data_IF_856584459490
#
_entry.id   IF_856584459490
#
_cell.length_a   1.000
_cell.length_b   1.000
_cell.length_c   1.000
_cell.angle_alpha   90.00
_cell.angle_beta   90.00
_cell.angle_gamma   90.00
#
_symmetry.space_group_name_H-M   'P 1'
#
loop_
_entity.id
_entity.type
_entity.pdbx_description
1 polymer ?
#
# COMPACT_ATOMS: atom_id res chain seq x y z
N UNK A 1 -40.00 -51.94 -30.27
CA UNK A 1 -39.30 -51.53 -28.70
C UNK A 1 -39.44 -52.86 -28.40
N UNK A 2 -37.93 -53.07 -27.77
CA UNK A 2 -37.73 -54.02 -27.19
C UNK A 2 -38.61 -54.73 -25.57
N UNK A 3 -39.82 -55.59 -25.65
CA UNK A 3 -40.70 -55.71 -24.69
C UNK A 3 -39.58 -56.31 -23.32
N UNK A 4 -39.49 -55.22 -22.78
CA UNK A 4 -38.25 -55.66 -20.91
C UNK A 4 -39.47 -56.71 -20.08
N UNK A 5 -39.26 -58.11 -19.71
CA UNK A 5 -40.03 -58.87 -19.34
C UNK A 5 -39.99 -58.37 -17.67
N UNK A 6 -39.11 -57.24 -17.28
CA UNK A 6 -38.91 -56.89 -16.31
C UNK A 6 -40.25 -56.27 -15.24
N UNK A 7 -40.74 -57.20 -13.75
CA UNK A 7 -41.64 -56.71 -13.27
C UNK A 7 -41.23 -56.55 -11.79
N UNK A 8 -41.98 -54.95 -11.54
CA UNK A 8 -41.29 -54.14 -9.74
C UNK A 8 -42.28 -54.34 -9.55
N UNK A 9 -42.18 -54.48 -7.95
CA UNK A 9 -43.66 -53.95 -6.88
C UNK A 9 -43.09 -52.51 -6.96
N UNK A 10 -44.19 -51.77 -6.92
CA UNK A 10 -44.01 -50.16 -6.65
C UNK A 10 -45.03 -49.74 -5.77
N UNK A 11 -45.01 -48.66 -5.27
CA UNK A 11 -45.73 -47.83 -4.54
C UNK A 11 -46.21 -46.67 -5.90
N UNK A 12 -47.63 -46.45 -5.61
CA UNK A 12 -47.92 -45.31 -6.27
C UNK A 12 -47.78 -43.97 -6.23
N UNK A 13 -47.16 -43.14 -6.50
CA UNK A 13 -46.84 -41.61 -5.89
C UNK A 13 -48.19 -41.07 -5.34
N UNK A 14 -49.12 -41.39 -6.15
CA UNK A 14 -50.72 -40.37 -5.91
C UNK A 14 -51.92 -41.10 -5.10
N UNK A 15 -52.20 -42.16 -5.06
CA UNK A 15 -52.96 -42.77 -4.25
C UNK A 15 -52.17 -43.76 -3.52
N UNK A 16 -51.02 -44.33 -3.16
CA UNK A 16 -50.29 -44.92 -2.03
C UNK A 16 -50.32 -46.71 -2.22
N UNK A 17 -51.09 -47.09 -2.97
CA UNK A 17 -51.23 -48.52 -3.59
C UNK A 17 -50.03 -48.97 -3.99
N UNK A 18 -49.80 -49.90 -3.63
CA UNK A 18 -48.39 -50.87 -4.14
C UNK A 18 -48.88 -51.99 -5.40
N UNK A 19 -48.63 -51.30 -6.64
CA UNK A 19 -49.03 -52.08 -8.10
C UNK A 19 -47.18 -52.80 -8.76
N UNK A 20 -47.81 -53.50 -10.35
CA UNK A 20 -46.33 -54.22 -10.66
C UNK A 20 -46.66 -53.15 -11.77
N UNK A 21 -45.08 -52.71 -11.79
CA UNK A 21 -44.77 -52.03 -13.11
C UNK A 21 -43.83 -52.63 -14.22
N UNK A 22 -43.89 -52.50 -15.48
CA UNK A 22 -43.43 -53.11 -16.51
C UNK A 22 -41.65 -51.84 -16.95
N UNK A 23 -41.75 -50.65 -16.09
CA UNK A 23 -40.75 -50.06 -16.22
C UNK A 23 -40.26 -49.59 -14.93
N UNK A 24 -38.92 -49.05 -15.17
CA UNK A 24 -38.27 -48.02 -14.04
C UNK A 24 -38.85 -47.14 -14.03
N UNK A 25 -39.43 -46.26 -15.44
CA UNK A 25 -40.05 -44.92 -15.26
C UNK A 25 -41.68 -44.75 -14.71
N UNK A 26 -42.04 -45.84 -14.62
CA UNK A 26 -43.31 -45.81 -13.92
C UNK A 26 -43.79 -45.80 -12.93
N UNK A 27 -44.56 -44.29 -12.39
CA UNK A 27 -44.60 -43.55 -11.48
C UNK A 27 -45.93 -44.22 -10.62
N UNK A 28 -46.80 -44.59 -11.39
CA UNK A 28 -48.52 -44.45 -11.13
C UNK A 28 -48.88 -45.84 -11.31
N UNK A 29 -50.06 -46.33 -10.74
CA UNK A 29 -50.59 -47.26 -10.48
C UNK A 29 -51.66 -47.51 -11.80
N UNK A 30 -52.24 -46.36 -12.49
CA UNK A 30 -53.30 -45.98 -13.56
C UNK A 30 -53.17 -44.83 -14.57
N UNK A 31 -53.63 -45.05 -15.49
CA UNK A 31 -54.38 -43.29 -16.71
C UNK A 31 -54.41 -42.43 -15.79
N UNK A 32 -55.77 -42.42 -14.80
CA UNK A 32 -56.14 -41.89 -13.96
C UNK A 32 -55.37 -41.39 -12.40
N UNK A 33 -54.44 -42.07 -12.01
CA UNK A 33 -53.69 -41.42 -10.96
C UNK A 33 -52.36 -40.46 -11.64
N UNK A 34 -51.88 -41.31 -12.90
CA UNK A 34 -51.37 -40.10 -13.71
C UNK A 34 -51.48 -38.65 -14.03
N UNK A 35 -53.33 -38.69 -14.40
CA UNK A 35 -53.75 -37.24 -14.83
C UNK A 35 -54.00 -36.48 -13.78
N UNK A 36 -54.29 -37.20 -12.74
CA UNK A 36 -54.34 -36.25 -10.85
C UNK A 36 -53.61 -35.79 -10.60
N UNK A 37 -52.24 -36.68 -10.73
CA UNK A 37 -51.10 -36.16 -10.83
C UNK A 37 -50.12 -34.71 -11.61
N UNK A 38 -50.88 -35.07 -13.03
CA UNK A 38 -50.13 -34.08 -13.74
C UNK A 38 -51.06 -33.05 -13.27
N UNK A 39 -52.73 -32.65 -13.59
CA UNK A 39 -53.35 -31.82 -13.24
C UNK A 39 -53.02 -30.67 -12.11
N UNK A 40 -52.25 -31.83 -10.69
CA UNK A 40 -51.99 -30.88 -9.53
C UNK A 40 -50.71 -30.74 -10.02
N UNK A 41 -50.04 -31.26 -10.25
CA UNK A 41 -48.64 -30.31 -10.83
C UNK A 41 -48.64 -28.88 -11.69
N UNK A 42 -49.25 -28.90 -12.38
CA UNK A 42 -49.70 -27.70 -13.26
C UNK A 42 -50.49 -26.72 -12.68
N UNK A 43 -51.30 -27.32 -11.21
CA UNK A 43 -52.22 -26.07 -10.20
C UNK A 43 -51.02 -25.57 -9.83
N UNK A 44 -49.93 -26.34 -8.95
CA UNK A 44 -48.67 -26.18 -8.21
C UNK A 44 -47.82 -25.10 -8.96
N UNK A 45 -47.93 -25.65 -10.18
CA UNK A 45 -46.99 -24.55 -11.08
C UNK A 45 -47.63 -23.04 -11.18
N UNK A 46 -48.89 -23.22 -11.08
CA UNK A 46 -49.99 -21.59 -11.34
C UNK A 46 -49.79 -21.09 -10.29
N UNK A 47 -49.84 -21.61 -9.14
CA UNK A 47 -49.90 -20.94 -7.94
C UNK A 47 -48.47 -20.63 -7.40
N UNK A 48 -47.23 -21.43 -7.82
CA UNK A 48 -45.75 -20.69 -7.69
C UNK A 48 -45.25 -19.71 -8.74
N UNK A 49 -46.34 -19.86 -9.64
CA UNK A 49 -46.16 -18.75 -10.87
C UNK A 49 -46.78 -17.07 -10.25
N UNK A 50 -47.79 -17.18 -9.57
CA UNK A 50 -48.33 -16.12 -8.69
C UNK A 50 -47.38 -15.66 -7.77
N UNK A 51 -47.07 -16.22 -6.83
CA UNK A 51 -46.82 -16.02 -5.45
C UNK A 51 -45.52 -15.56 -6.05
N UNK A 52 -44.40 -15.92 -7.18
CA UNK A 52 -43.38 -15.55 -7.66
C UNK A 52 -43.51 -13.58 -7.82
N UNK A 53 -44.80 -13.99 -8.22
CA UNK A 53 -45.47 -12.54 -8.92
C UNK A 53 -45.76 -11.09 -7.86
N UNK A 54 -46.52 -11.70 -6.92
CA UNK A 54 -46.58 -11.09 -5.44
C UNK A 54 -45.40 -10.75 -5.22
N UNK A 55 -44.73 -11.67 -4.87
CA UNK A 55 -42.95 -11.36 -4.28
C UNK A 55 -42.55 -10.23 -5.08
N UNK A 56 -42.26 -10.14 -6.42
CA UNK A 56 -41.89 -9.19 -7.68
C UNK A 56 -42.41 -7.86 -6.69
N UNK A 57 -43.39 -7.83 -6.69
CA UNK A 57 -44.50 -6.55 -6.66
C UNK A 57 -44.87 -6.14 -5.36
N UNK A 58 -44.04 -7.07 -4.05
CA UNK A 58 -43.69 -6.77 -2.75
C UNK A 58 -42.31 -5.92 -3.06
N UNK A 59 -41.45 -6.35 -3.42
CA UNK A 59 -40.06 -5.78 -3.76
C UNK A 59 -40.07 -4.76 -4.76
N UNK A 60 -40.69 -4.47 -5.57
CA UNK A 60 -40.88 -3.26 -6.38
C UNK A 60 -41.54 -1.99 -5.61
N UNK A 61 -42.44 -2.45 -4.76
CA UNK A 61 -43.58 -1.25 -4.62
C UNK A 61 -42.73 0.13 -3.29
N UNK A 62 -42.18 -0.21 -2.49
CA UNK A 62 -40.87 0.02 -1.98
C UNK A 62 -40.42 0.96 -2.49
N UNK A 63 -39.71 0.43 -3.45
CA UNK A 63 -38.93 0.98 -4.70
C UNK A 63 -39.42 2.37 -4.82
N UNK A 64 -40.74 2.05 -5.71
CA UNK A 64 -41.09 3.14 -6.29
C UNK A 64 -41.77 4.63 -5.17
N UNK A 65 -42.33 4.50 -4.30
CA UNK A 65 -42.41 4.82 -3.51
C UNK A 65 -41.44 5.66 -2.46
N UNK A 66 -40.25 5.67 -2.58
CA UNK A 66 -38.54 6.27 -2.46
C UNK A 66 -38.69 6.90 -3.35
N UNK A 67 -38.40 7.19 -4.42
CA UNK A 67 -37.75 7.78 -5.47
C UNK A 67 -38.91 8.76 -5.48
N UNK A 68 -40.21 8.53 -5.24
CA UNK A 68 -40.95 10.19 -5.31
C UNK A 68 -40.48 11.28 -4.28
N UNK A 69 -39.97 10.55 -3.48
CA UNK A 69 -39.92 11.14 -1.84
C UNK A 69 -38.33 12.54 -2.27
N UNK A 70 -38.78 13.62 -2.04
CA UNK A 70 -37.32 14.73 -2.40
C UNK A 70 -36.43 14.59 -1.27
N UNK A 71 -36.66 14.39 0.45
CA UNK A 71 -36.32 14.15 1.10
C UNK A 71 -36.40 12.85 1.56
N UNK A 72 -34.85 11.93 1.40
CA UNK A 72 -34.55 10.75 1.86
C UNK A 72 -34.17 10.22 3.64
N UNK A 73 -34.43 9.78 3.89
CA UNK A 73 -33.40 9.21 5.33
C UNK A 73 -32.25 8.44 4.86
N UNK A 74 -31.43 8.44 5.65
CA UNK A 74 -29.90 7.84 5.40
C UNK A 74 -30.51 5.96 4.65
N UNK A 75 -31.37 5.94 5.78
CA UNK A 75 -31.78 4.54 5.12
C UNK A 75 -32.43 4.54 3.66
N UNK A 76 -33.52 5.08 3.86
CA UNK A 76 -34.14 5.41 2.12
C UNK A 76 -32.57 5.45 0.99
N UNK A 77 -31.85 6.55 1.20
CA UNK A 77 -31.09 6.83 -0.30
C UNK A 77 -30.13 5.65 -0.17
N UNK A 78 -29.85 4.17 0.87
CA UNK A 78 -28.89 3.44 1.13
C UNK A 78 -29.71 2.43 0.10
N UNK A 79 -30.90 1.97 0.29
CA UNK A 79 -32.06 1.27 -0.40
C UNK A 79 -31.95 2.11 -2.07
N UNK A 80 -32.17 3.29 -2.24
CA UNK A 80 -32.10 3.66 -3.62
C UNK A 80 -30.90 3.14 -4.19
N UNK A 81 -29.45 3.26 -3.80
CA UNK A 81 -28.44 3.48 -3.89
C UNK A 81 -27.96 1.73 -4.28
N UNK A 82 -29.10 1.27 -3.62
CA UNK A 82 -28.37 -0.26 -3.36
C UNK A 82 -26.82 -0.86 -2.56
N UNK A 83 -27.04 0.41 -1.99
CA UNK A 83 -25.81 0.19 -1.04
C UNK A 83 -25.88 0.06 0.52
N UNK A 84 -25.30 -0.70 1.58
CA UNK A 84 -25.10 -0.53 2.82
C UNK A 84 -25.18 0.58 3.11
N UNK A 85 -26.15 0.44 4.51
CA UNK A 85 -26.35 2.16 5.44
C UNK A 85 -24.63 2.61 6.40
N UNK A 86 -23.57 1.73 6.38
CA UNK A 86 -22.40 2.26 6.46
C UNK A 86 -21.62 3.06 5.31
N UNK A 87 -21.85 2.08 4.14
CA UNK A 87 -21.21 2.68 3.10
C UNK A 87 -22.12 4.35 2.53
N UNK A 88 -23.36 4.29 2.91
CA UNK A 88 -23.70 5.79 2.78
C UNK A 88 -23.39 6.92 4.13
N UNK A 89 -23.45 6.44 5.30
CA UNK A 89 -22.36 6.90 6.42
C UNK A 89 -21.28 7.42 6.20
N UNK A 90 -20.31 6.34 5.28
CA UNK A 90 -18.54 6.34 5.22
C UNK A 90 -18.48 8.06 4.21
N UNK A 91 -19.37 7.68 2.95
CA UNK A 91 -19.66 8.85 1.93
C UNK A 91 -20.13 10.15 2.48
N UNK A 92 -20.81 10.19 3.88
CA UNK A 92 -21.36 11.34 4.49
C UNK A 92 -19.50 11.99 5.27
N UNK A 93 -19.60 11.09 5.58
CA UNK A 93 -18.35 11.50 6.68
C UNK A 93 -17.31 11.43 5.74
N UNK A 94 -16.64 11.60 4.54
CA UNK A 94 -15.74 11.93 4.13
C UNK A 94 -16.20 13.21 3.10
N UNK A 95 -17.29 13.79 3.04
CA UNK A 95 -18.02 14.89 2.75
C UNK A 95 -17.68 14.76 0.99
N UNK A 96 -18.10 13.17 1.03
CA UNK A 96 -18.76 13.26 -0.82
C UNK A 96 -20.01 12.90 -0.99
N UNK A 97 -21.59 13.10 0.49
CA UNK A 97 -22.15 13.08 0.08
C UNK A 97 -22.99 13.90 0.93
N UNK A 98 -23.49 15.24 0.64
CA UNK A 98 -24.02 16.00 1.30
C UNK A 98 -25.75 15.50 1.89
N UNK A 99 -25.39 15.23 3.56
CA UNK A 99 -26.52 15.73 4.43
C UNK A 99 -26.61 16.61 5.33
N UNK A 100 -27.86 16.39 5.34
CA UNK A 100 -28.81 17.72 6.60
C UNK A 100 -29.22 17.09 7.90
N UNK A 101 -28.56 17.27 9.26
CA UNK A 101 -29.10 17.42 10.63
C UNK A 101 -30.12 18.40 11.19
N UNK A 102 -31.45 17.68 11.14
CA UNK A 102 -32.12 18.35 11.61
C UNK A 102 -32.08 18.31 13.57
N UNK A 103 -31.97 17.26 13.67
CA UNK A 103 -31.72 17.25 15.13
C UNK A 103 -30.92 16.22 15.02
N UNK A 104 -30.73 15.62 16.44
CA UNK A 104 -29.73 14.45 17.31
C UNK A 104 -30.00 13.40 16.93
N UNK A 105 -31.05 13.50 15.97
CA UNK A 105 -31.77 11.71 15.89
C UNK A 105 -32.41 12.04 14.30
N UNK A 106 -32.45 12.62 13.60
CA UNK A 106 -33.20 13.10 12.55
C UNK A 106 -31.79 13.53 11.19
N UNK A 107 -31.45 13.01 10.66
CA UNK A 107 -30.80 13.25 9.27
C UNK A 107 -31.81 13.09 7.78
N UNK A 108 -31.31 13.64 7.10
CA UNK A 108 -31.79 13.12 5.82
C UNK A 108 -30.90 13.65 4.57
N UNK A 109 -31.00 13.38 3.55
CA UNK A 109 -30.42 13.06 2.23
C UNK A 109 -31.48 13.86 0.98
N UNK A 110 -31.13 15.12 0.41
CA UNK A 110 -31.90 15.45 -0.60
C UNK A 110 -31.78 14.22 -1.97
N UNK A 111 -32.69 13.98 -2.80
CA UNK A 111 -32.22 13.05 -3.84
C UNK A 111 -31.33 14.38 -4.70
N UNK A 112 -31.59 15.39 -5.19
CA UNK A 112 -30.85 16.63 -5.85
C UNK A 112 -29.19 15.93 -5.36
N UNK A 113 -28.67 16.17 -4.20
CA UNK A 113 -27.54 15.72 -3.59
C UNK A 113 -27.22 14.63 -4.39
N UNK A 114 -27.74 13.38 -4.35
CA UNK A 114 -26.87 12.22 -4.43
C UNK A 114 -27.11 12.16 -6.24
N UNK A 115 -27.39 12.76 -6.80
CA UNK A 115 -27.12 13.28 -8.21
C UNK A 115 -26.31 13.99 -8.77
N UNK A 116 -26.54 15.36 -8.23
CA UNK A 116 -24.99 15.47 -7.96
C UNK A 116 -23.46 15.09 -7.41
N UNK A 117 -23.55 14.50 -6.42
CA UNK A 117 -22.38 13.49 -5.85
C UNK A 117 -22.18 12.83 -7.54
N UNK A 118 -23.33 11.73 -8.25
CA UNK A 118 -23.22 11.30 -9.28
C UNK A 118 -22.10 11.71 -10.30
N UNK A 119 -22.74 13.03 -11.00
CA UNK A 119 -22.32 13.88 -11.90
C UNK A 119 -20.74 14.12 -11.11
N UNK A 120 -20.59 14.81 -10.20
CA UNK A 120 -19.13 14.84 -10.10
C UNK A 120 -18.07 13.93 -10.10
N UNK A 121 -18.73 12.67 -9.61
CA UNK A 121 -17.72 11.82 -9.77
C UNK A 121 -17.71 10.46 -10.63
N UNK A 122 -17.96 10.52 -11.70
CA UNK A 122 -18.18 9.74 -13.23
C UNK A 122 -17.08 8.36 -12.95
N UNK A 123 -17.25 6.84 -13.42
CA UNK A 123 -16.57 6.10 -13.04
C UNK A 123 -15.49 6.31 -14.27
N UNK A 124 -14.46 6.22 -13.69
CA UNK A 124 -12.77 6.76 -14.36
C UNK A 124 -12.29 5.07 -14.22
N UNK A 125 -11.71 4.62 -15.73
CA UNK A 125 -11.54 2.80 -15.63
C UNK A 125 -9.80 3.65 -14.71
N UNK A 126 -9.56 3.01 -13.74
CA UNK A 126 -8.12 2.97 -13.77
C UNK A 126 -7.07 1.96 -14.58
N UNK A 127 -6.37 3.84 -15.36
CA UNK A 127 -5.21 2.80 -15.84
C UNK A 127 -4.08 2.27 -15.41
N UNK A 128 -3.32 1.30 -16.02
CA UNK A 128 -2.00 0.79 -14.91
C UNK A 128 -1.38 2.12 -15.17
N UNK A 129 -0.53 2.43 -13.98
CA UNK A 129 0.80 3.76 -14.27
C UNK A 129 1.64 3.31 -15.14
N UNK A 130 1.98 4.46 -15.88
CA UNK A 130 3.03 4.21 -17.31
C UNK A 130 4.38 4.30 -16.30
N UNK A 131 5.02 2.69 -16.42
CA UNK A 131 6.21 2.83 -15.77
C UNK A 131 7.63 2.81 -17.04
N UNK A 132 8.52 3.81 -16.77
CA UNK A 132 9.31 3.99 -17.69
C UNK A 132 10.19 2.83 -18.29
N UNK A 133 10.32 2.28 -19.54
CA UNK A 133 11.26 1.15 -19.70
C UNK A 133 12.28 0.73 -19.22
N UNK A 134 12.78 0.07 -18.22
CA UNK A 134 14.01 0.18 -17.77
C UNK A 134 14.64 -0.83 -19.03
N UNK A 135 16.03 0.15 -19.57
CA UNK A 135 16.82 -0.33 -20.96
C UNK A 135 17.91 -1.06 -20.09
N UNK A 136 18.57 -0.47 -18.89
CA UNK A 136 20.35 -1.01 -18.32
C UNK A 136 19.82 -1.83 -17.61
N UNK A 137 20.04 -2.98 -17.87
CA UNK A 137 20.30 -4.40 -16.56
C UNK A 137 21.90 -4.62 -16.12
N UNK A 138 22.42 -5.11 -15.14
CA UNK A 138 23.58 -6.12 -14.98
C UNK A 138 23.02 -7.25 -14.73
N UNK A 139 24.24 -8.56 -14.81
CA UNK A 139 23.95 -9.67 -14.78
C UNK A 139 24.11 -9.54 -12.95
N UNK A 140 24.01 -11.27 -12.65
CA UNK A 140 24.79 -11.95 -11.18
C UNK A 140 26.02 -11.46 -11.00
N UNK A 141 26.74 -11.86 -12.17
CA UNK A 141 27.89 -12.03 -12.16
C UNK A 141 28.56 -10.70 -11.93
N UNK A 142 28.43 -9.71 -13.01
CA UNK A 142 28.69 -8.32 -12.91
C UNK A 142 28.11 -7.55 -11.75
N UNK A 143 27.42 -7.80 -10.73
CA UNK A 143 27.30 -7.36 -9.70
C UNK A 143 27.95 -8.06 -8.42
N UNK A 144 28.47 -9.28 -8.60
CA UNK A 144 29.48 -10.20 -7.40
C UNK A 144 30.72 -9.82 -7.80
N UNK A 145 31.32 -9.42 -8.87
CA UNK A 145 32.61 -8.47 -9.21
C UNK A 145 32.64 -7.07 -9.14
N UNK A 146 31.60 -6.56 -9.91
CA UNK A 146 31.27 -4.72 -9.14
C UNK A 146 31.50 -4.88 -7.81
N UNK A 147 31.11 -5.74 -7.29
CA UNK A 147 30.35 -4.99 -5.90
C UNK A 147 30.97 -6.03 -4.49
N UNK A 148 31.65 -7.07 -4.86
CA UNK A 148 32.31 -8.12 -4.34
C UNK A 148 31.10 -8.75 -3.30
N UNK A 149 30.06 -9.19 -4.00
CA UNK A 149 28.78 -9.55 -3.03
C UNK A 149 28.95 -11.12 -3.15
N UNK A 150 28.13 -11.85 -2.20
CA UNK A 150 27.57 -13.35 -2.45
C UNK A 150 26.53 -13.26 -3.35
N UNK A 151 26.50 -14.50 -4.22
CA UNK A 151 24.86 -14.39 -4.87
C UNK A 151 23.71 -14.65 -4.38
N UNK A 152 23.41 -15.43 -3.67
CA UNK A 152 22.64 -15.86 -2.46
C UNK A 152 22.12 -14.31 -1.79
N UNK A 153 22.78 -13.49 -1.55
CA UNK A 153 22.77 -12.25 -0.80
C UNK A 153 22.32 -10.78 -1.61
N UNK A 154 23.11 -11.41 -2.96
CA UNK A 154 21.68 -10.17 -4.39
C UNK A 154 20.28 -10.96 -4.19
N UNK A 155 19.98 -12.05 -4.51
CA UNK A 155 18.64 -12.32 -4.00
C UNK A 155 17.87 -12.31 -3.19
N UNK A 156 18.45 -11.86 -1.80
CA UNK A 156 17.62 -11.41 -0.78
C UNK A 156 17.37 -9.79 -0.46
N UNK A 157 18.56 -9.40 -1.33
CA UNK A 157 18.00 -7.90 -1.10
C UNK A 157 17.15 -7.41 -2.16
N UNK A 158 17.78 -8.13 -3.52
CA UNK A 158 16.62 -8.23 -4.67
C UNK A 158 14.93 -7.63 -3.90
N UNK A 159 14.51 -9.16 -2.60
CA UNK A 159 13.42 -9.24 -2.72
C UNK A 159 13.29 -8.44 -1.49
N UNK A 160 13.90 -7.72 -0.14
CA UNK A 160 13.55 -6.79 0.30
C UNK A 160 13.25 -5.27 0.23
N UNK A 161 14.12 -4.95 -1.12
CA UNK A 161 13.76 -3.40 -1.66
C UNK A 161 13.11 -3.47 -3.18
N UNK A 162 12.71 -4.65 -3.16
CA UNK A 162 11.59 -4.82 -4.28
C UNK A 162 12.66 -4.03 -5.49
N UNK A 163 13.42 -4.88 -6.00
CA UNK A 163 14.82 -4.57 -7.23
C UNK A 163 14.00 -5.21 -8.38
N UNK A 164 13.26 -4.43 -9.58
CA UNK A 164 13.24 -5.54 -10.88
C UNK A 164 14.56 -6.02 -11.36
N UNK A 165 13.52 -7.51 -11.39
CA UNK A 165 13.98 -8.45 -12.37
C UNK A 165 14.14 -8.84 -13.42
N UNK A 166 14.90 -9.20 -14.68
CA UNK A 166 13.80 -9.67 -15.62
C UNK A 166 14.71 -11.09 -15.83
N UNK A 167 14.35 -12.12 -16.33
CA UNK A 167 14.81 -13.02 -16.58
C UNK A 167 15.03 -13.72 -18.29
N UNK A 168 16.13 -14.01 -18.79
CA UNK A 168 16.44 -14.18 -19.77
C UNK A 168 17.29 -15.26 -20.21
N UNK A 169 16.97 -16.10 -21.11
CA UNK A 169 17.99 -17.46 -21.38
C UNK A 169 18.88 -17.84 -20.25
N UNK A 170 18.30 -18.48 -19.30
CA UNK A 170 18.87 -18.95 -18.10
C UNK A 170 19.38 -17.96 -17.09
N UNK A 171 19.34 -16.85 -17.44
CA UNK A 171 20.34 -15.84 -16.15
C UNK A 171 19.60 -15.19 -16.11
N UNK A 172 19.49 -14.36 -14.58
CA UNK A 172 18.80 -13.19 -13.99
C UNK A 172 19.77 -11.60 -14.51
N UNK A 173 18.89 -10.94 -14.55
CA UNK A 173 19.04 -9.48 -14.67
C UNK A 173 18.66 -8.85 -14.02
N UNK A 174 19.26 -7.78 -13.19
CA UNK A 174 18.96 -6.81 -12.58
C UNK A 174 19.03 -5.43 -13.17
N UNK A 175 18.17 -4.73 -12.68
CA UNK A 175 18.08 -2.85 -13.13
C UNK A 175 19.82 -2.60 -12.59
N UNK A 176 20.07 -1.58 -13.36
CA UNK A 176 21.07 -1.10 -13.42
C UNK A 176 21.45 -0.27 -12.44
N UNK A 177 20.36 0.56 -12.62
CA UNK A 177 19.70 2.02 -11.53
C UNK A 177 19.25 1.67 -10.16
N UNK A 178 18.08 0.82 -10.05
CA UNK A 178 17.96 0.52 -8.40
C UNK A 178 19.20 -0.38 -7.60
N UNK A 179 20.38 -0.76 -8.47
CA UNK A 179 21.21 -1.45 -7.81
C UNK A 179 22.41 -0.29 -7.26
N UNK A 180 22.66 0.29 -8.57
CA UNK A 180 23.31 1.28 -8.14
C UNK A 180 22.88 2.72 -7.15
N UNK A 181 21.61 2.68 -6.75
CA UNK A 181 20.98 3.61 -5.85
C UNK A 181 21.21 3.19 -4.83
N UNK A 182 20.98 1.58 -4.53
CA UNK A 182 21.22 1.29 -3.47
C UNK A 182 22.70 0.78 -2.86
N UNK A 183 23.70 0.35 -3.55
CA UNK A 183 24.67 0.86 -2.95
C UNK A 183 25.13 2.40 -3.13
N UNK A 184 24.31 3.35 -3.06
CA UNK A 184 24.81 4.57 -2.83
C UNK A 184 24.50 5.00 -1.97
N UNK A 185 23.53 4.38 -1.45
CA UNK A 185 22.84 4.67 -0.23
C UNK A 185 23.45 4.36 0.85
N UNK A 186 24.79 3.31 0.51
CA UNK A 186 25.74 2.48 2.34
C UNK A 186 26.41 3.04 1.79
N UNK A 187 27.17 3.78 0.46
CA UNK A 187 28.69 3.96 0.20
C UNK A 187 28.85 5.03 1.17
N UNK A 188 30.47 4.66 2.34
CA UNK A 188 30.83 5.63 2.88
C UNK A 188 30.94 7.33 2.49
N UNK A 189 30.77 8.16 3.16
CA UNK A 189 31.00 9.09 3.09
C UNK A 189 32.39 9.51 2.61
N UNK A 190 32.47 10.18 0.86
CA UNK A 190 33.87 9.92 0.40
C UNK A 190 35.40 11.26 1.12
N UNK A 191 34.38 11.90 2.24
CA UNK A 191 35.41 12.55 2.83
C UNK A 191 36.61 12.09 4.09
N UNK A 192 35.95 10.42 4.03
CA UNK A 192 36.58 9.83 5.18
C UNK A 192 37.73 8.86 4.41
N UNK A 193 39.17 9.81 4.27
CA UNK A 193 40.19 9.05 3.76
C UNK A 193 41.11 8.25 4.62
N UNK A 194 40.99 7.92 5.61
CA UNK A 194 41.99 6.97 6.63
C UNK A 194 40.79 6.44 7.65
N UNK A 195 41.16 4.82 7.54
CA UNK A 195 40.40 4.11 8.21
C UNK A 195 41.12 3.59 9.55
N UNK A 196 40.37 2.99 10.32
CA UNK A 196 41.22 1.92 11.29
C UNK A 196 40.44 0.38 11.25
N UNK A 197 41.07 -0.69 11.07
CA UNK A 197 41.04 -2.23 10.80
C UNK A 197 41.21 -2.53 12.16
N UNK A 198 40.36 -3.44 12.79
CA UNK A 198 40.03 -3.92 14.05
C UNK A 198 40.96 -4.22 14.94
N UNK A 199 42.50 -4.65 14.01
CA UNK A 199 43.51 -5.13 15.10
C UNK A 199 44.01 -3.50 15.40
N UNK A 200 44.26 -3.46 14.41
CA UNK A 200 44.80 -1.19 14.73
C UNK A 200 44.03 -0.31 15.80
N UNK A 201 42.98 -0.72 16.02
CA UNK A 201 42.07 -0.38 17.17
C UNK A 201 42.52 -1.54 18.31
N UNK A 202 42.79 -2.76 18.68
CA UNK A 202 43.11 -3.26 19.33
C UNK A 202 44.35 -2.78 20.12
N UNK A 203 45.14 -3.18 19.08
CA UNK A 203 46.84 -2.25 19.18
C UNK A 203 46.81 -0.98 19.82
N UNK A 204 45.92 -0.14 19.89
CA UNK A 204 46.10 1.04 19.71
C UNK A 204 45.64 1.33 21.23
N UNK A 205 43.86 1.23 20.99
CA UNK A 205 43.57 1.43 22.34
C UNK A 205 43.18 0.22 23.59
N UNK A 206 43.88 -0.96 23.35
CA UNK A 206 43.98 -1.99 24.23
C UNK A 206 42.53 -2.65 24.35
N UNK A 207 41.55 -2.35 23.65
CA UNK A 207 40.27 -2.78 23.61
C UNK A 207 40.19 -4.53 22.73
N UNK A 208 39.14 -5.14 23.76
CA UNK A 208 38.79 -6.25 23.47
C UNK A 208 37.59 -6.15 21.82
N UNK A 209 37.34 -7.03 21.27
CA UNK A 209 36.80 -6.95 20.17
C UNK A 209 35.49 -6.82 20.47
N UNK A 210 34.92 -7.38 21.33
CA UNK A 210 33.51 -7.28 21.68
C UNK A 210 33.60 -5.56 22.51
N UNK A 211 34.21 -5.01 23.03
CA UNK A 211 34.11 -3.74 23.43
C UNK A 211 34.15 -3.02 22.25
N UNK A 212 35.21 -3.31 20.94
CA UNK A 212 35.26 -1.93 19.73
C UNK A 212 33.56 -2.39 19.41
N UNK A 213 33.25 -3.33 18.96
CA UNK A 213 31.49 -3.74 18.30
C UNK A 213 30.58 -2.71 19.26
N UNK A 214 30.63 -3.18 20.27
CA UNK A 214 29.88 -1.78 21.52
C UNK A 214 30.17 -0.55 21.41
N UNK A 215 31.35 -0.24 21.05
CA UNK A 215 31.40 0.96 21.25
C UNK A 215 31.15 2.13 19.69
N UNK A 216 31.76 0.86 18.59
CA UNK A 216 31.02 1.81 17.14
C UNK A 216 29.70 1.68 17.29
N UNK A 217 28.32 0.99 17.43
CA UNK A 217 27.27 0.79 17.78
C UNK A 217 26.85 2.08 18.22
N UNK A 218 27.55 2.06 19.40
CA UNK A 218 26.74 3.30 20.49
C UNK A 218 27.48 4.59 19.82
N UNK A 219 28.44 4.50 19.09
CA UNK A 219 28.92 6.21 18.62
C UNK A 219 28.65 6.72 17.01
N UNK A 220 27.51 5.23 16.46
CA UNK A 220 27.65 5.10 15.29
C UNK A 220 28.08 5.17 14.17
N UNK A 221 29.41 4.98 14.71
CA UNK A 221 30.83 4.96 13.26
C UNK A 221 31.06 4.80 12.30
N UNK A 222 30.69 5.40 11.01
CA UNK A 222 30.57 4.90 9.53
C UNK A 222 31.88 4.01 9.26
N UNK A 223 31.29 2.45 8.81
CA UNK A 223 31.94 1.50 8.59
C UNK A 223 32.23 0.81 7.27
N UNK A 224 33.36 1.05 6.86
CA UNK A 224 33.23 -0.43 5.39
C UNK A 224 33.52 -1.56 5.49
N UNK A 225 32.92 -2.39 5.24
CA UNK A 225 33.29 -4.38 4.76
C UNK A 225 34.38 -4.07 3.36
N UNK A 226 35.38 -4.36 3.51
CA UNK A 226 35.79 -4.65 2.40
C UNK A 226 36.51 -6.39 2.81
N UNK A 227 36.00 -7.46 1.60
CA UNK A 227 36.54 -8.83 1.87
C UNK A 227 35.63 -9.63 2.84
N UNK A 228 36.52 -9.87 4.01
CA UNK A 228 35.75 -10.16 5.51
C UNK A 228 36.60 -9.19 6.84
N UNK A 229 37.20 -8.47 6.20
CA UNK A 229 38.08 -7.40 7.08
C UNK A 229 36.94 -5.84 7.02
N UNK A 230 36.85 -5.47 8.46
CA UNK A 230 35.60 -4.33 8.68
C UNK A 230 36.53 -3.36 9.10
N UNK A 231 36.47 -2.20 8.27
CA UNK A 231 36.96 -0.67 8.48
C UNK A 231 36.59 0.57 9.15
N UNK A 232 37.08 0.85 10.34
CA UNK A 232 35.97 1.87 10.61
C UNK A 232 36.90 3.30 10.61
N UNK A 233 36.07 4.54 10.62
CA UNK A 233 36.89 5.75 10.18
C UNK A 233 37.26 6.13 11.61
N UNK A 234 38.93 6.52 11.26
CA UNK A 234 39.89 7.32 11.96
C UNK A 234 39.47 8.54 12.54
N UNK A 235 38.49 9.25 11.96
CA UNK A 235 38.32 10.38 12.36
C UNK A 235 36.90 10.52 13.51
N UNK A 236 36.07 9.52 13.18
CA UNK A 236 35.08 9.49 13.78
C UNK A 236 35.63 8.40 15.34
N UNK A 237 36.50 7.55 14.75
CA UNK A 237 37.07 6.75 16.57
C UNK A 237 37.87 7.91 17.15
N UNK A 238 38.97 8.19 16.32
CA UNK A 238 39.94 9.61 17.20
C UNK A 238 38.69 10.81 18.27
N UNK A 239 37.51 10.78 17.52
CA UNK A 239 36.51 12.05 18.32
C UNK A 239 35.81 11.33 19.38
N UNK A 240 35.91 10.20 18.85
CA UNK A 240 34.59 9.41 20.22
C UNK A 240 35.78 9.03 21.35
N UNK A 241 36.49 8.58 21.37
CA UNK A 241 38.31 8.50 22.12
C UNK A 241 38.47 9.88 22.92
N UNK A 242 38.33 11.05 22.23
CA UNK A 242 38.24 12.07 22.83
C UNK A 242 39.88 12.46 22.33
N UNK A 243 40.67 11.84 21.91
CA UNK A 243 41.82 12.80 21.15
C UNK A 243 41.60 13.47 20.07
N UNK A 244 41.15 13.76 19.35
CA UNK A 244 40.91 15.02 18.36
C UNK A 244 39.48 15.82 18.98
N UNK A 245 39.41 16.55 19.85
CA UNK A 245 38.29 18.12 19.98
C UNK A 245 37.31 17.81 18.97
N UNK A 246 36.20 17.60 18.99
CA UNK A 246 35.31 17.64 17.82
C UNK A 246 35.50 19.01 17.27
N UNK A 247 35.36 18.94 15.83
CA UNK A 247 35.40 20.47 15.36
C UNK A 247 34.33 21.13 15.58
N UNK A 248 34.35 22.07 16.62
CA UNK A 248 33.53 23.23 16.88
C UNK A 248 32.57 23.64 15.79
N UNK A 249 31.01 23.03 16.12
CA UNK A 249 29.81 23.40 14.69
C UNK A 249 30.50 24.59 14.38
N UNK A 250 30.73 24.82 13.22
CA UNK A 250 31.40 26.70 12.64
C UNK A 250 30.03 27.29 12.37
N UNK A 251 29.77 28.16 13.08
CA UNK A 251 29.35 29.09 12.96
C UNK A 251 29.02 30.49 12.25
N UNK A 252 28.17 31.14 11.26
CA UNK A 252 27.92 32.23 10.92
C UNK A 252 27.48 33.17 11.86
N UNK A 253 28.31 34.60 12.06
CA UNK A 253 27.45 35.19 12.63
C UNK A 253 26.44 36.37 11.01
N UNK A 254 25.60 36.85 11.96
CA UNK A 254 24.52 37.54 10.82
C UNK A 254 25.41 38.16 9.67
N UNK A 255 26.45 39.14 10.09
CA UNK A 255 26.97 39.92 9.33
C UNK A 255 27.37 39.37 8.19
N UNK A 256 28.59 37.91 8.58
CA UNK A 256 29.30 37.27 7.86
C UNK A 256 28.56 36.73 6.66
N UNK A 257 26.83 36.04 7.26
CA UNK A 257 26.46 35.52 6.31
C UNK A 257 25.71 36.49 5.56
N UNK A 258 25.57 37.51 6.09
CA UNK A 258 24.98 38.60 5.06
C UNK A 258 26.04 39.03 3.30
N UNK A 259 27.49 39.24 4.30
CA UNK A 259 28.66 39.25 3.30
C UNK A 259 28.75 38.12 2.24
N UNK A 260 28.80 37.16 2.55
CA UNK A 260 29.21 35.68 1.89
C UNK A 260 27.90 35.38 0.94
N UNK A 261 26.35 35.64 1.31
CA UNK A 261 25.30 35.23 0.05
C UNK A 261 25.09 36.32 -0.62
N UNK A 262 25.66 37.63 -0.36
CA UNK A 262 24.77 39.19 -0.54
C UNK A 262 23.56 39.26 -0.34
N UNK A 263 22.95 39.09 0.76
CA UNK A 263 21.70 39.17 0.93
C UNK A 263 21.35 39.75 2.57
N UNK A 264 20.23 40.53 2.00
CA UNK A 264 19.50 41.31 3.29
C UNK A 264 19.26 40.11 4.11
N UNK A 265 18.95 41.38 5.57
CA UNK A 265 18.94 40.61 7.27
C UNK A 265 17.58 39.99 6.80
N UNK A 266 16.82 40.68 6.32
CA UNK A 266 15.14 40.30 6.62
C UNK A 266 15.01 38.96 5.27
N UNK A 267 15.78 38.76 4.12
CA UNK A 267 15.85 38.03 3.60
C UNK A 267 16.69 36.65 4.31
N UNK A 268 17.65 36.97 5.15
CA UNK A 268 18.08 35.65 5.62
C UNK A 268 17.57 35.26 6.79
N UNK A 269 16.87 36.13 8.20
CA UNK A 269 15.45 35.34 8.84
C UNK A 269 14.59 34.93 7.85
N UNK A 270 14.08 35.13 6.89
CA UNK A 270 12.76 34.55 6.39
C UNK A 270 13.56 32.84 6.13
N UNK A 271 14.63 33.20 5.31
CA UNK A 271 14.88 31.45 5.16
C UNK A 271 14.93 30.57 6.22
N UNK A 272 16.19 31.71 7.07
CA UNK A 272 15.98 30.27 8.61
C UNK A 272 14.62 29.96 8.85
N UNK A 273 14.00 31.00 9.23
CA UNK A 273 12.55 30.48 9.68
C UNK A 273 11.70 29.45 9.01
N UNK A 274 11.79 29.51 7.50
CA UNK A 274 11.03 28.75 6.51
C UNK A 274 11.35 27.42 6.51
N UNK A 275 13.08 27.36 6.43
CA UNK A 275 13.74 26.24 6.09
C UNK A 275 14.08 25.41 7.62
N UNK A 276 14.25 25.94 9.02
CA UNK A 276 14.00 25.68 9.61
C UNK A 276 15.26 25.36 10.48
N UNK A 277 16.36 26.26 9.80
CA UNK A 277 17.98 25.99 9.68
C UNK A 277 18.67 26.39 11.05
N UNK A 278 19.11 25.49 11.95
CA UNK A 278 19.09 25.39 13.34
C UNK A 278 20.33 26.61 13.63
N UNK A 279 19.91 27.63 14.80
CA UNK A 279 20.50 29.21 14.76
C UNK A 279 20.54 28.79 16.60
N UNK A 280 21.52 29.33 17.37
CA UNK A 280 21.66 29.35 18.54
C UNK A 280 22.33 31.11 18.64
N UNK A 281 21.55 31.21 19.83
CA UNK A 281 21.46 32.69 20.56
C UNK A 281 22.61 32.42 21.84
N UNK A 282 23.61 33.52 21.52
CA UNK A 282 24.69 33.78 22.02
C UNK A 282 24.75 35.20 22.75
N UNK A 283 23.68 35.18 23.52
CA UNK A 283 23.81 36.51 24.34
C UNK A 283 22.38 37.76 23.73
N UNK A 284 23.03 38.90 22.37
CA UNK A 284 22.41 39.65 22.03
C UNK A 284 22.71 39.18 20.37
N UNK A 285 23.65 38.37 19.86
CA UNK A 285 24.01 37.77 19.30
C UNK A 285 23.20 36.39 18.43
N UNK A 286 22.51 36.04 17.36
CA UNK A 286 21.91 35.08 16.86
C UNK A 286 23.34 34.60 16.07
N UNK A 287 23.53 33.37 15.96
CA UNK A 287 24.45 32.24 15.07
C UNK A 287 23.97 31.57 14.05
N UNK A 288 24.09 31.33 13.46
CA UNK A 288 23.47 30.52 12.39
C UNK A 288 24.45 28.97 11.95
N UNK A 289 23.74 27.91 11.89
CA UNK A 289 24.86 26.69 11.40
C UNK A 289 25.43 26.61 9.93
N UNK A 290 26.86 27.00 9.95
CA UNK A 290 27.44 27.25 9.01
C UNK A 290 27.26 26.09 7.48
N UNK A 291 27.56 25.20 8.15
CA UNK A 291 27.13 24.04 7.03
C UNK A 291 25.43 23.91 6.88
N UNK A 292 24.62 24.22 7.01
CA UNK A 292 22.83 24.17 6.62
C UNK A 292 23.02 24.93 5.66
N UNK A 293 23.46 26.42 6.06
CA UNK A 293 22.89 27.59 5.60
C UNK A 293 24.05 27.62 3.91
N UNK A 294 25.00 27.18 4.22
CA UNK A 294 26.27 26.60 3.05
C UNK A 294 25.24 25.53 2.17
N UNK A 295 24.64 24.67 2.59
CA UNK A 295 23.37 23.75 1.97
C UNK A 295 22.86 24.46 1.56
N UNK A 296 21.73 25.22 1.73
CA UNK A 296 20.74 25.56 1.14
C UNK A 296 21.31 26.68 0.20
N UNK A 297 22.21 26.98 -0.25
CA UNK A 297 22.18 28.09 -1.12
C UNK A 297 23.69 27.29 -2.24
N UNK A 298 23.67 26.20 -1.82
CA UNK A 298 24.13 25.64 -3.37
C UNK A 298 23.59 25.14 -4.43
N UNK A 299 24.43 25.44 -5.39
CA UNK A 299 23.32 25.79 -6.73
C UNK A 299 22.85 24.18 -6.38
N UNK A 300 21.52 24.39 -7.37
CA UNK A 300 21.09 22.88 -7.93
C UNK A 300 22.06 22.08 -8.66
N UNK A 301 22.39 20.89 -8.46
CA UNK A 301 23.43 20.02 -8.95
C UNK A 301 22.15 19.19 -10.43
N UNK A 302 22.60 19.97 -11.68
CA UNK A 302 21.36 19.05 -12.87
C UNK A 302 22.28 17.81 -13.07
N UNK A 303 22.06 17.00 -12.93
CA UNK A 303 22.33 15.56 -12.89
C UNK A 303 21.45 14.98 -14.42
#
# INVERSE_FOLDING_TARGET
MAKSNIRIKKICEWCGQEFVAQKVTTKYCSHRCANLAYKQAIRAKRIQQEEQRIQIVKSEKPLMDIKDKEYLSIAQAATLLGLSLQAVYKMIYTGHLAAYKLSSRLSFVRQSDIEEMLKRNPYKKRQPKDTLPITDFYTTNEIKEKFGVKDSWIFHIAKEHNIPRTFNRGKTYWSKKHIDDYFAKKAPDPEIKEWYSTQDMQEKFDMTLTAIYSFVSKNAIPKKKVGIMVYYSKKHVDIAKGLIAPEEPKYYTIAEAMERFNLTRDQLYHYVKYHNIPRIKVGKYTKILRVELDKFFEPPKIE
#
